data_IF_640788344125
#
_entry.id   IF_640788344125
#
_cell.length_a   1.000
_cell.length_b   1.000
_cell.length_c   1.000
_cell.angle_alpha   90.00
_cell.angle_beta   90.00
_cell.angle_gamma   90.00
#
_symmetry.space_group_name_H-M   'P 1'
#
loop_
_entity.id
_entity.type
_entity.pdbx_description
1 polymer ?
#
# COMPACT_ATOMS: atom_id res chain seq x y z
N UNK A 1 -6.68 -46.23 9.51
CA UNK A 1 -6.53 -45.12 8.77
C UNK A 1 -5.90 -43.81 10.31
N UNK A 2 -5.52 -43.41 10.28
CA UNK A 2 -4.83 -42.54 11.56
C UNK A 2 -4.55 -40.99 10.84
N UNK A 3 -5.43 -40.28 11.39
CA UNK A 3 -5.48 -39.20 11.51
C UNK A 3 -4.30 -38.03 11.32
N UNK A 4 -3.91 -37.14 9.95
CA UNK A 4 -2.70 -35.98 11.01
C UNK A 4 -3.35 -34.51 10.25
N UNK A 5 -3.86 -34.09 11.50
CA UNK A 5 -3.87 -32.75 11.28
C UNK A 5 -2.51 -31.58 11.20
N UNK A 6 -2.64 -30.88 10.03
CA UNK A 6 -1.68 -29.97 9.89
C UNK A 6 -2.16 -29.10 10.79
N UNK A 7 -1.67 -28.64 11.70
CA UNK A 7 -1.37 -27.58 12.63
C UNK A 7 -0.73 -26.35 11.99
N UNK A 8 -1.23 -25.66 11.04
CA UNK A 8 -0.32 -24.51 10.81
C UNK A 8 0.01 -23.49 11.99
N UNK A 9 1.23 -23.73 12.16
CA UNK A 9 1.91 -22.88 13.44
C UNK A 9 1.95 -21.24 13.09
N UNK A 10 1.38 -20.65 13.73
CA UNK A 10 1.27 -19.08 13.74
C UNK A 10 2.68 -18.38 14.64
N UNK A 11 3.58 -17.99 13.61
CA UNK A 11 4.63 -17.87 14.26
C UNK A 11 4.88 -16.44 15.15
N UNK A 12 4.12 -16.34 16.20
CA UNK A 12 3.93 -15.18 17.16
C UNK A 12 5.72 -15.05 17.57
N UNK A 13 5.95 -14.02 17.02
CA UNK A 13 7.10 -13.66 17.09
C UNK A 13 7.20 -12.36 18.51
N UNK A 14 7.18 -13.31 19.37
CA UNK A 14 7.15 -12.17 21.47
C UNK A 14 8.43 -11.65 21.63
N UNK A 15 8.96 -10.23 20.92
CA UNK A 15 9.99 -9.59 22.00
C UNK A 15 9.64 -8.88 22.84
N UNK A 16 9.87 -9.30 24.57
CA UNK A 16 9.53 -8.84 25.71
C UNK A 16 10.72 -7.81 26.01
N UNK A 17 10.49 -6.91 25.96
CA UNK A 17 11.47 -5.99 26.65
C UNK A 17 11.51 -4.36 25.97
N UNK A 18 11.03 -3.38 27.30
CA UNK A 18 10.80 -2.29 26.96
C UNK A 18 10.85 -1.29 25.74
N UNK A 19 9.42 -1.74 25.42
CA UNK A 19 9.18 -1.79 23.92
C UNK A 19 8.68 -0.51 23.16
N UNK A 20 8.43 0.19 23.67
CA UNK A 20 7.18 1.47 23.08
C UNK A 20 7.77 2.11 22.61
N UNK A 21 9.07 2.66 22.56
CA UNK A 21 9.98 3.25 21.87
C UNK A 21 11.01 2.28 21.01
N UNK A 22 11.21 0.93 21.32
CA UNK A 22 11.99 0.38 20.48
C UNK A 22 10.72 -0.02 19.08
N UNK A 23 9.70 -0.53 19.69
CA UNK A 23 8.59 -0.67 18.45
C UNK A 23 8.58 0.43 17.29
N UNK A 24 8.05 1.71 18.23
CA UNK A 24 7.84 2.87 17.03
C UNK A 24 9.28 2.75 15.95
N UNK A 25 10.34 2.73 16.55
CA UNK A 25 11.63 2.71 15.88
C UNK A 25 12.08 2.08 14.95
N UNK A 26 11.67 0.76 14.83
CA UNK A 26 11.75 -0.53 14.41
C UNK A 26 10.25 -0.28 13.16
N UNK A 27 9.18 0.36 13.29
CA UNK A 27 8.22 0.09 11.96
C UNK A 27 8.65 1.89 11.61
N UNK A 28 9.30 2.52 12.24
CA UNK A 28 9.75 3.67 11.55
C UNK A 28 10.75 3.64 10.28
N UNK A 29 11.91 2.52 10.69
CA UNK A 29 13.22 2.14 9.80
C UNK A 29 11.96 1.22 8.69
N UNK A 30 11.42 0.33 9.48
CA UNK A 30 10.53 -0.23 8.36
C UNK A 30 10.03 0.62 7.23
N UNK A 31 8.97 1.87 7.64
CA UNK A 31 8.01 2.59 6.58
C UNK A 31 9.30 2.89 5.38
N UNK A 32 10.46 3.48 6.30
CA UNK A 32 11.37 4.12 5.22
C UNK A 32 11.61 3.47 4.05
N UNK A 33 12.11 2.11 4.13
CA UNK A 33 12.06 1.30 3.21
C UNK A 33 11.15 0.75 2.39
N UNK A 34 10.26 0.41 2.98
CA UNK A 34 8.78 0.43 1.98
C UNK A 34 8.82 1.80 1.46
N UNK A 35 8.63 3.31 1.88
CA UNK A 35 8.90 4.53 1.18
C UNK A 35 9.92 4.47 0.18
N UNK A 36 11.34 4.26 0.25
CA UNK A 36 11.90 4.24 -0.66
C UNK A 36 11.55 3.25 -1.93
N UNK A 37 11.10 1.94 -1.72
CA UNK A 37 10.94 0.61 -2.58
C UNK A 37 9.44 1.08 -3.08
N UNK A 38 9.00 2.42 -2.96
CA UNK A 38 7.57 3.06 -3.68
C UNK A 38 6.58 1.69 -3.12
N UNK A 39 6.80 0.86 -2.14
CA UNK A 39 5.66 0.09 -1.56
C UNK A 39 4.04 0.64 -1.46
N UNK A 40 2.84 0.35 -1.91
CA UNK A 40 1.94 1.14 -1.69
C UNK A 40 1.08 0.76 -0.75
N UNK A 41 1.83 -0.11 0.64
CA UNK A 41 1.66 -0.11 1.67
C UNK A 41 2.72 0.52 2.49
N UNK A 42 2.38 0.80 4.38
CA UNK A 42 2.89 1.34 4.88
C UNK A 42 2.40 0.69 6.55
N UNK A 43 3.20 0.15 7.34
CA UNK A 43 2.55 0.23 8.87
C UNK A 43 1.71 1.21 9.30
N UNK A 44 0.51 1.02 9.37
CA UNK A 44 0.32 2.38 10.54
C UNK A 44 -0.64 1.55 11.90
N UNK A 45 -0.18 2.10 13.01
CA UNK A 45 -0.67 1.67 14.37
C UNK A 45 -2.29 1.82 14.44
N UNK A 46 -2.96 1.10 15.15
CA UNK A 46 -4.34 0.40 14.59
C UNK A 46 -4.82 0.92 15.97
N UNK A 47 -4.43 0.22 16.59
CA UNK A 47 -4.67 -0.42 18.25
C UNK A 47 -3.87 -0.20 19.31
N UNK A 48 -4.05 0.42 20.44
CA UNK A 48 -3.02 0.12 21.76
C UNK A 48 -4.15 -0.02 23.10
N UNK A 49 -3.75 -1.27 23.75
CA UNK A 49 -4.15 -1.70 25.08
C UNK A 49 -2.76 -1.12 25.77
N UNK A 50 -3.64 -1.75 27.24
CA UNK A 50 -2.18 -1.77 28.73
C UNK A 50 -1.38 -2.86 28.27
N UNK A 51 -1.70 -3.49 27.40
CA UNK A 51 -0.69 -5.25 27.27
C UNK A 51 0.24 -5.17 25.79
N UNK A 52 -0.53 -4.55 24.66
CA UNK A 52 0.23 -4.52 23.40
C UNK A 52 -0.26 -3.40 22.60
N UNK A 53 0.40 -3.10 21.61
CA UNK A 53 0.06 -2.26 20.24
C UNK A 53 0.41 -2.93 18.92
N UNK A 54 -0.38 -2.34 18.27
CA UNK A 54 -0.89 -3.44 16.99
C UNK A 54 -0.58 -2.30 15.80
N UNK A 55 -0.11 -2.79 15.13
CA UNK A 55 0.62 -2.03 14.01
C UNK A 55 -0.06 -2.90 12.59
N UNK A 56 -0.75 -2.14 11.69
CA UNK A 56 -1.18 -3.34 10.68
C UNK A 56 -0.78 -2.82 9.09
N UNK A 57 -0.28 -2.84 7.86
CA UNK A 57 -0.16 -2.92 6.49
C UNK A 57 -1.81 -1.87 6.10
N UNK A 58 -1.62 -0.69 6.08
CA UNK A 58 -2.72 -0.04 5.07
C UNK A 58 -2.01 0.68 3.82
N UNK A 59 -2.34 1.25 2.96
CA UNK A 59 -2.41 2.08 1.99
C UNK A 59 -1.67 3.64 2.37
N UNK A 60 -0.60 3.45 1.48
CA UNK A 60 0.54 4.39 1.81
C UNK A 60 -0.11 5.86 1.53
N UNK A 61 0.20 7.10 2.18
CA UNK A 61 -0.24 8.44 1.83
C UNK A 61 -1.33 8.90 2.07
N UNK A 62 -1.90 10.35 2.32
CA UNK A 62 -3.05 10.58 2.44
C UNK A 62 -4.17 11.02 1.37
N UNK A 63 -5.27 10.63 1.48
CA UNK A 63 -6.58 10.56 0.68
C UNK A 63 -6.51 12.13 -0.05
N UNK A 64 -6.23 12.35 -1.33
CA UNK A 64 -6.27 13.65 -2.68
C UNK A 64 -6.49 13.36 -3.67
N UNK A 65 -6.75 14.56 -3.92
CA UNK A 65 -6.68 14.24 -5.64
C UNK A 65 -5.62 13.42 -6.24
N UNK A 66 -5.51 13.17 -7.46
CA UNK A 66 -4.18 12.95 -8.10
C UNK A 66 -3.63 14.23 -8.62
N UNK A 67 -2.36 13.70 -9.65
CA UNK A 67 -2.06 14.62 -10.22
C UNK A 67 -2.50 14.05 -11.70
N UNK A 68 -2.99 12.71 -11.76
CA UNK A 68 -4.15 11.90 -13.01
C UNK A 68 -5.78 12.66 -12.60
N UNK A 69 -6.12 14.14 -12.31
CA UNK A 69 -7.54 14.00 -12.25
C UNK A 69 -8.64 12.81 -13.06
N UNK A 70 -9.82 12.49 -12.35
CA UNK A 70 -10.65 11.95 -13.00
C UNK A 70 -10.94 12.52 -14.15
N UNK A 71 -11.45 11.52 -15.01
CA UNK A 71 -11.79 12.66 -16.53
C UNK A 71 -10.60 13.16 -17.30
N UNK A 72 -9.13 13.18 -16.75
CA UNK A 72 -8.13 13.95 -17.77
C UNK A 72 -7.89 12.45 -18.34
N UNK A 73 -7.18 13.00 -19.65
CA UNK A 73 -6.46 11.86 -20.49
C UNK A 73 -5.74 10.97 -19.98
N UNK A 74 -4.95 12.05 -19.11
CA UNK A 74 -3.46 10.88 -18.02
C UNK A 74 -4.18 9.97 -16.52
N UNK A 75 -5.60 10.61 -16.34
CA UNK A 75 -5.69 9.73 -15.90
C UNK A 75 -6.88 8.17 -16.48
N UNK A 76 -6.73 8.54 -17.54
CA UNK A 76 -7.64 7.32 -18.57
C UNK A 76 -6.16 6.56 -19.32
N UNK A 77 -4.91 7.08 -19.22
CA UNK A 77 -3.58 6.22 -19.72
C UNK A 77 -3.39 5.66 -18.08
N UNK A 78 -3.15 6.10 -17.22
CA UNK A 78 -2.99 5.20 -15.69
C UNK A 78 -3.67 4.39 -15.89
N UNK A 79 -5.06 4.29 -15.86
CA UNK A 79 -6.20 3.12 -15.99
C UNK A 79 -6.07 2.25 -16.68
N UNK A 80 -5.66 2.86 -18.18
CA UNK A 80 -5.75 2.02 -19.68
C UNK A 80 -4.72 0.79 -18.96
N UNK A 81 -3.49 1.09 -18.23
CA UNK A 81 -2.03 0.60 -17.97
C UNK A 81 -2.27 -0.63 -16.71
N UNK A 82 -2.98 0.03 -15.84
CA UNK A 82 -3.36 -0.78 -14.56
C UNK A 82 -4.39 -1.51 -15.15
N UNK A 83 -5.48 -1.55 -15.83
CA UNK A 83 -6.66 -2.61 -16.35
C UNK A 83 -6.17 -3.79 -17.20
N UNK A 84 -4.71 -2.98 -18.41
CA UNK A 84 -3.94 -4.23 -19.19
C UNK A 84 -3.63 -5.57 -18.42
N UNK A 85 -2.94 -5.06 -17.12
CA UNK A 85 -2.41 -6.43 -16.12
C UNK A 85 -3.64 -6.72 -15.62
N UNK A 86 -4.36 -5.65 -14.51
CA UNK A 86 -5.57 -6.36 -13.67
C UNK A 86 -7.18 -6.29 -13.84
N UNK A 87 -7.09 -6.43 -15.29
CA UNK A 87 -8.73 -5.83 -15.77
C UNK A 87 -9.86 -4.56 -14.54
N UNK A 88 -9.27 -4.05 -13.33
CA UNK A 88 -9.48 -3.07 -12.59
C UNK A 88 -9.84 -1.52 -13.43
N UNK A 89 -11.41 -1.20 -13.63
CA UNK A 89 -11.85 -0.36 -14.46
C UNK A 89 -11.90 0.62 -13.23
N UNK A 90 -12.16 1.62 -13.67
CA UNK A 90 -12.37 3.27 -13.26
C UNK A 90 -13.56 3.10 -12.48
N UNK A 91 -14.32 2.85 -12.56
CA UNK A 91 -15.91 2.32 -11.51
C UNK A 91 -15.30 1.39 -9.91
N UNK A 92 -14.13 1.09 -10.05
CA UNK A 92 -13.46 -0.10 -9.20
C UNK A 92 -11.94 0.74 -8.29
N UNK A 93 -11.87 1.43 -8.98
CA UNK A 93 -11.51 2.79 -8.03
C UNK A 93 -12.08 3.62 -7.16
N UNK A 94 -11.42 3.18 -6.13
CA UNK A 94 -12.37 3.99 -4.66
C UNK A 94 -11.47 4.81 -4.16
N UNK A 95 -10.36 5.07 -4.30
CA UNK A 95 -9.43 6.46 -4.01
C UNK A 95 -8.16 6.78 -4.01
N UNK A 96 -7.58 7.73 -4.53
CA UNK A 96 -6.04 8.24 -4.82
C UNK A 96 -5.61 8.77 -3.48
N UNK A 97 -4.61 8.49 -2.86
CA UNK A 97 -3.48 8.71 -2.29
C UNK A 97 -2.30 9.57 -2.97
N UNK A 98 -2.00 10.34 -2.10
CA UNK A 98 -0.38 11.04 -2.29
C UNK A 98 0.39 11.18 -1.38
N UNK A 99 2.06 10.07 -1.34
CA UNK A 99 2.75 9.54 -0.34
C UNK A 99 3.28 10.99 -0.35
N UNK A 100 4.30 11.18 -1.91
CA UNK A 100 5.12 12.38 -2.19
C UNK A 100 4.50 12.71 -3.34
N UNK A 101 4.80 14.89 -3.03
CA UNK A 101 4.75 15.38 -4.30
C UNK A 101 5.86 16.50 -4.24
N UNK A 102 6.78 16.38 -5.46
CA UNK A 102 7.77 16.75 -5.79
C UNK A 102 7.38 18.34 -6.39
N UNK A 103 7.06 19.34 -5.94
CA UNK A 103 6.59 20.71 -7.03
C UNK A 103 7.78 20.83 -7.90
N UNK A 104 9.05 21.08 -7.63
CA UNK A 104 10.12 21.14 -8.69
C UNK A 104 9.73 20.78 -9.74
N UNK A 105 9.93 19.36 -9.66
CA UNK A 105 9.75 18.40 -10.70
C UNK A 105 8.17 17.66 -11.04
N UNK A 106 7.43 18.64 -10.42
CA UNK A 106 6.07 17.92 -10.16
C UNK A 106 5.71 16.56 -10.40
N UNK A 107 7.01 15.99 -9.70
CA UNK A 107 7.17 14.06 -9.28
C UNK A 107 5.68 13.63 -8.47
N UNK A 108 5.52 12.74 -8.54
CA UNK A 108 4.13 12.25 -7.88
C UNK A 108 4.78 10.64 -8.04
N UNK A 109 4.35 10.57 -6.41
CA UNK A 109 4.39 9.38 -5.77
C UNK A 109 3.07 9.44 -5.33
N UNK A 110 1.76 8.36 -5.74
CA UNK A 110 0.33 7.72 -5.71
C UNK A 110 0.65 6.74 -5.20
N UNK A 111 -0.49 6.37 -4.77
CA UNK A 111 -1.27 5.18 -4.28
C UNK A 111 -2.52 5.22 -4.56
N UNK A 112 -2.67 3.84 -5.55
CA UNK A 112 -4.45 4.40 -6.13
C UNK A 112 -4.62 3.21 -5.53
N UNK A 113 -6.13 3.43 -5.06
CA UNK A 113 -6.85 1.71 -4.34
C UNK A 113 -8.01 1.83 -4.82
N UNK A 114 -8.44 0.30 -5.16
CA UNK A 114 -9.53 -0.65 -5.86
C UNK A 114 -10.22 -1.11 -4.88
N UNK A 115 -11.36 -1.35 -4.92
CA UNK A 115 -12.20 -2.46 -4.30
C UNK A 115 -12.10 -3.41 -5.45
N UNK A 116 -11.83 -4.77 -4.63
CA UNK A 116 -11.08 -5.71 -4.83
C UNK A 116 -11.85 -7.21 -4.49
N UNK A 117 -12.56 -7.79 -4.76
CA UNK A 117 -13.14 -8.75 -3.92
C UNK A 117 -12.68 -10.19 -4.03
N UNK A 118 -11.29 -10.18 -4.68
CA UNK A 118 -10.17 -11.05 -5.03
C UNK A 118 -9.47 -11.05 -3.92
N UNK A 119 -8.99 -9.62 -3.44
CA UNK A 119 -7.88 -9.47 -2.23
C UNK A 119 -8.34 -10.27 -1.12
N UNK A 120 -7.30 -10.80 -0.60
CA UNK A 120 -7.24 -11.42 0.32
C UNK A 120 -7.30 -10.51 1.84
N UNK A 121 -6.94 -9.25 1.74
CA UNK A 121 -7.62 -8.44 2.44
C UNK A 121 -9.09 -8.05 3.30
N UNK A 122 -8.55 -7.74 4.55
CA UNK A 122 -10.38 -8.09 5.11
C UNK A 122 -11.55 -6.73 4.69
N UNK A 123 -10.91 -5.60 4.21
CA UNK A 123 -11.44 -4.35 3.44
C UNK A 123 -11.82 -4.99 1.83
N UNK A 124 -11.64 -5.60 1.48
CA UNK A 124 -11.75 -6.32 0.13
C UNK A 124 -10.89 -5.00 -1.14
N UNK A 125 -9.79 -4.58 -0.45
CA UNK A 125 -9.07 -3.41 -1.54
C UNK A 125 -7.51 -3.84 -1.97
N UNK A 126 -7.33 -3.63 -2.85
CA UNK A 126 -6.02 -3.73 -3.97
C UNK A 126 -5.16 -2.53 -3.83
N UNK A 127 -4.01 -2.02 -3.55
CA UNK A 127 -3.62 -0.72 -3.42
C UNK A 127 -2.21 -0.78 -4.88
N UNK A 128 -2.24 0.13 -5.38
CA UNK A 128 -0.88 -0.12 -6.63
C UNK A 128 -0.66 1.36 -6.48
N UNK A 129 0.58 1.45 -6.72
CA UNK A 129 1.95 2.59 -6.57
C UNK A 129 1.62 2.95 -8.17
N UNK A 130 1.20 4.74 -8.17
CA UNK A 130 1.36 5.01 -9.45
C UNK A 130 2.76 6.11 -9.49
N UNK A 131 3.59 5.93 -9.51
CA UNK A 131 4.58 7.39 -10.12
C UNK A 131 4.33 7.97 -11.26
N UNK A 132 4.29 9.44 -11.37
CA UNK A 132 3.79 10.20 -12.23
C UNK A 132 5.26 10.85 -12.36
N UNK A 133 5.99 11.18 -13.85
CA UNK A 133 6.83 11.99 -13.56
C UNK A 133 6.92 13.12 -15.29
N UNK A 134 6.16 13.84 -14.71
CA UNK A 134 6.32 14.87 -16.38
C UNK A 134 7.41 14.93 -17.19
N UNK A 135 7.40 15.15 -18.54
CA UNK A 135 8.25 15.19 -19.41
C UNK A 135 8.24 16.42 -19.98
N UNK A 136 8.40 17.58 -19.71
CA UNK A 136 7.76 18.66 -20.54
C UNK A 136 8.34 18.82 -21.89
N UNK A 137 9.59 18.30 -22.54
CA UNK A 137 10.49 18.41 -23.26
C UNK A 137 10.14 17.99 -24.64
N UNK A 138 8.85 16.53 -24.10
CA UNK A 138 8.01 15.99 -25.24
C UNK A 138 6.67 16.14 -24.71
N UNK A 139 6.16 16.92 -23.97
CA UNK A 139 4.59 17.04 -23.49
C UNK A 139 3.92 15.51 -23.15
N UNK A 140 4.61 14.81 -22.15
CA UNK A 140 4.24 13.29 -21.82
C UNK A 140 4.49 13.44 -20.43
N UNK A 141 3.83 12.34 -19.61
CA UNK A 141 4.49 12.14 -18.49
C UNK A 141 4.56 10.45 -18.53
N UNK A 142 6.22 10.37 -17.95
CA UNK A 142 6.64 9.33 -17.73
C UNK A 142 5.64 7.77 -16.37
N UNK A 143 5.52 6.96 -16.77
CA UNK A 143 4.17 6.58 -15.54
C UNK A 143 5.20 4.79 -15.43
N UNK A 144 5.42 4.95 -13.97
CA UNK A 144 5.84 3.35 -13.33
C UNK A 144 4.73 3.08 -12.38
N UNK A 145 4.99 1.62 -12.45
CA UNK A 145 3.41 1.05 -11.41
C UNK A 145 3.87 -0.19 -10.46
N UNK A 146 3.92 -0.23 -9.24
CA UNK A 146 3.95 -1.15 -8.35
C UNK A 146 2.69 -1.99 -7.92
N UNK A 147 2.85 -3.16 -8.90
CA UNK A 147 1.43 -3.68 -9.62
C UNK A 147 1.88 -5.14 -8.39
N UNK A 148 1.05 -5.37 -7.74
CA UNK A 148 1.04 -6.69 -7.01
C UNK A 148 1.25 -8.23 -7.95
N UNK A 149 1.66 -9.37 -7.72
CA UNK A 149 1.99 -10.36 -8.89
C UNK A 149 0.93 -11.13 -9.57
N UNK A 150 -0.09 -10.83 -8.95
CA UNK A 150 -1.59 -11.73 -9.21
C UNK A 150 -2.23 -10.85 -8.60
N UNK A 151 -2.23 -9.56 -9.15
CA UNK A 151 -3.23 -7.69 -8.76
C UNK A 151 -4.17 -7.90 -7.66
N UNK A 152 -3.80 -8.72 -6.84
CA UNK A 152 -4.85 -9.18 -5.85
C UNK A 152 -4.38 -9.07 -3.88
N UNK A 153 -4.37 -8.06 -3.45
CA UNK A 153 -3.43 -7.45 -2.58
C UNK A 153 -3.35 -8.92 -1.27
N UNK A 154 -2.19 -9.55 -1.21
CA UNK A 154 -2.08 -10.43 0.10
C UNK A 154 -2.63 -9.94 1.33
N UNK A 155 -3.20 -10.89 2.11
CA UNK A 155 -3.42 -10.74 3.46
C UNK A 155 -2.78 -9.62 4.54
N UNK A 156 -3.53 -8.55 4.93
CA UNK A 156 -2.53 -7.65 5.53
C UNK A 156 -1.66 -8.03 6.84
N UNK A 157 -0.39 -7.59 6.25
CA UNK A 157 0.31 -7.59 7.13
C UNK A 157 0.17 -7.39 8.54
N UNK A 158 0.08 -8.04 10.07
CA UNK A 158 0.15 -7.64 11.35
C UNK A 158 1.19 -7.78 12.10
N UNK A 159 1.58 -6.62 12.99
CA UNK A 159 2.71 -6.57 13.68
C UNK A 159 2.23 -6.25 15.41
N UNK A 160 2.39 -7.00 16.03
CA UNK A 160 2.09 -6.86 17.62
C UNK A 160 3.19 -6.69 18.41
N UNK A 161 3.71 -5.46 19.15
CA UNK A 161 4.28 -5.45 20.43
C UNK A 161 3.96 -5.73 22.07
N UNK A 162 4.50 -6.23 22.55
CA UNK A 162 4.38 -6.61 23.98
C UNK A 162 4.95 -5.22 24.50
N UNK A 163 3.85 -4.59 25.35
CA UNK A 163 4.33 -3.62 26.36
C UNK A 163 5.21 -3.57 28.12
#
# INVERSE_FOLDING_TARGET
>A
MTFKNSILALACVLFVGCASSSSQRAIDITNKDLLNSFNPYILVKTDETKYVIIYQSMPAGDVRPSMAPIGSALFVDVLKQINRVCSFKSTDLKETRVVYFNDKTSFSYEVWVFNDPLSQRDNKTTAITVLLKPTPEIGGTDMDFRIPENCHAPKQTIFVFGK
#
